data_IF_629807554156
#
_entry.id   IF_629807554156
#
_cell.length_a   1.000
_cell.length_b   1.000
_cell.length_c   1.000
_cell.angle_alpha   90.00
_cell.angle_beta   90.00
_cell.angle_gamma   90.00
#
_symmetry.space_group_name_H-M   'P 1'
#
loop_
_entity.id
_entity.type
_entity.pdbx_description
1 polymer ?
#
# COMPACT_ATOMS: atom_id res chain seq x y z
N UNK A 1 8.77 18.02 21.13
CA UNK A 1 9.51 18.32 19.78
C UNK A 1 9.27 16.74 18.27
N UNK A 2 9.72 15.84 19.16
CA UNK A 2 9.34 14.88 18.59
C UNK A 2 7.74 14.99 18.13
N UNK A 3 6.63 14.72 18.32
CA UNK A 3 5.45 15.29 18.58
C UNK A 3 5.12 16.21 17.35
N UNK A 4 5.78 17.21 17.35
CA UNK A 4 5.08 18.32 16.24
C UNK A 4 5.80 17.96 15.16
N UNK A 5 7.02 17.34 15.05
CA UNK A 5 7.45 16.71 13.71
C UNK A 5 6.68 15.58 13.39
N UNK A 6 5.90 14.82 13.91
CA UNK A 6 5.42 13.55 13.67
C UNK A 6 4.13 14.26 13.19
N UNK A 7 3.43 15.21 13.92
CA UNK A 7 2.07 15.66 12.91
C UNK A 7 2.22 16.62 11.95
N UNK A 8 3.51 16.92 11.34
CA UNK A 8 3.86 17.51 10.31
C UNK A 8 4.72 16.32 9.64
N UNK A 9 4.24 15.15 9.00
CA UNK A 9 4.79 14.07 9.05
C UNK A 9 5.76 13.46 8.58
N UNK A 10 6.87 14.41 9.33
CA UNK A 10 8.40 14.37 9.33
C UNK A 10 8.70 13.12 10.31
N UNK A 11 8.47 12.14 9.36
CA UNK A 11 8.92 10.92 10.48
C UNK A 11 10.63 10.57 11.21
N UNK A 12 11.79 11.08 10.12
CA UNK A 12 12.68 11.42 10.10
C UNK A 12 13.64 12.50 11.19
N UNK A 13 12.93 13.66 11.28
CA UNK A 13 13.25 14.13 12.12
C UNK A 13 12.38 14.15 13.85
N UNK A 14 11.44 13.59 13.81
CA UNK A 14 10.84 12.74 15.11
C UNK A 14 11.46 11.83 15.70
N UNK A 15 11.93 10.78 14.86
CA UNK A 15 13.22 9.96 14.92
C UNK A 15 14.44 10.57 15.80
N UNK A 16 15.19 11.89 15.37
CA UNK A 16 16.38 12.69 15.45
C UNK A 16 15.97 13.25 16.50
N UNK A 17 14.55 13.71 16.94
CA UNK A 17 14.46 14.33 18.14
C UNK A 17 14.34 13.22 19.48
N UNK A 18 13.92 12.08 19.10
CA UNK A 18 13.96 10.86 19.92
C UNK A 18 15.69 10.61 20.25
N UNK A 19 16.41 10.08 19.45
CA UNK A 19 17.64 9.95 19.59
C UNK A 19 18.48 10.96 20.44
N UNK A 20 18.20 12.14 20.36
CA UNK A 20 18.86 13.35 21.06
C UNK A 20 18.33 13.54 22.47
N UNK A 21 17.39 12.58 23.19
CA UNK A 21 17.14 11.99 24.64
C UNK A 21 18.26 11.17 25.04
N UNK A 22 18.44 12.30 26.29
CA UNK A 22 19.60 10.92 26.90
C UNK A 22 19.44 9.55 27.06
N UNK A 23 20.31 8.55 26.61
CA UNK A 23 19.91 6.99 26.91
C UNK A 23 19.88 7.02 27.97
N UNK A 24 18.18 5.96 28.27
CA UNK A 24 17.81 5.44 29.30
C UNK A 24 17.58 4.44 28.77
N UNK A 25 17.68 3.32 29.63
CA UNK A 25 17.20 1.96 30.03
C UNK A 25 15.52 1.92 29.64
N UNK A 26 15.06 0.70 28.93
CA UNK A 26 13.80 0.25 28.50
C UNK A 26 12.64 0.93 29.65
N UNK A 27 13.39 0.44 30.95
CA UNK A 27 12.35 0.07 32.13
C UNK A 27 12.51 1.73 32.68
N UNK A 28 13.44 2.49 32.09
CA UNK A 28 13.54 3.92 32.63
C UNK A 28 12.96 5.14 31.90
N UNK A 29 12.75 4.90 30.28
CA UNK A 29 11.27 5.15 29.60
C UNK A 29 10.06 5.67 30.54
N UNK A 30 9.81 7.17 30.06
CA UNK A 30 8.41 7.79 30.94
C UNK A 30 7.41 7.31 29.58
N UNK A 31 6.29 7.23 30.27
CA UNK A 31 5.26 6.49 29.44
C UNK A 31 4.89 7.02 28.16
N UNK A 32 5.19 8.47 28.21
CA UNK A 32 4.71 9.56 26.72
C UNK A 32 6.50 9.34 25.98
N UNK A 33 7.03 9.00 26.48
CA UNK A 33 8.96 8.75 25.43
C UNK A 33 8.45 7.29 24.65
N UNK A 34 8.07 6.21 25.43
CA UNK A 34 7.69 4.72 25.41
C UNK A 34 6.80 4.57 24.04
N UNK A 35 5.59 5.71 24.27
CA UNK A 35 4.42 5.89 23.52
C UNK A 35 4.70 6.34 22.31
N UNK A 36 5.22 7.39 22.20
CA UNK A 36 5.77 8.21 20.35
C UNK A 36 6.86 7.26 20.26
N UNK A 37 8.07 6.85 21.15
CA UNK A 37 8.67 5.93 20.09
C UNK A 37 8.23 4.53 19.61
N UNK A 38 6.91 3.98 20.28
CA UNK A 38 6.36 2.95 19.70
C UNK A 38 5.47 3.42 18.19
N UNK A 39 5.29 4.27 18.44
CA UNK A 39 4.41 5.23 17.17
C UNK A 39 5.39 5.38 15.81
N UNK A 40 6.44 6.08 16.05
CA UNK A 40 7.27 6.37 15.18
C UNK A 40 8.28 4.62 14.43
N UNK A 41 8.68 4.01 15.61
CA UNK A 41 8.88 3.15 14.90
C UNK A 41 7.40 2.06 14.27
N UNK A 42 6.58 2.09 14.19
CA UNK A 42 5.32 0.83 13.53
C UNK A 42 5.92 1.12 12.25
N UNK A 43 6.62 1.63 11.25
CA UNK A 43 6.67 1.79 9.63
C UNK A 43 8.46 0.94 9.58
N UNK A 44 9.10 0.68 10.48
CA UNK A 44 10.00 -0.22 10.82
C UNK A 44 10.03 -1.08 11.43
N UNK A 45 9.59 -1.49 12.55
CA UNK A 45 8.60 -3.07 13.16
C UNK A 45 7.91 -2.48 13.70
N UNK A 46 6.44 -2.83 13.14
CA UNK A 46 5.34 -2.95 13.89
C UNK A 46 5.40 -3.67 15.40
N UNK A 47 6.06 -4.76 15.34
CA UNK A 47 6.19 -6.02 16.71
C UNK A 47 6.38 -5.20 17.53
N UNK A 48 7.62 -4.90 17.50
CA UNK A 48 8.13 -3.97 18.73
C UNK A 48 7.03 -2.80 19.15
N UNK A 49 6.55 -1.87 17.92
CA UNK A 49 5.37 -1.08 18.40
C UNK A 49 4.61 -1.21 19.08
N UNK A 50 3.81 -2.81 18.80
CA UNK A 50 2.60 -3.21 19.61
C UNK A 50 3.05 -3.96 20.63
N UNK A 51 4.24 -4.47 21.10
CA UNK A 51 4.29 -5.13 22.06
C UNK A 51 4.79 -3.97 23.04
N UNK A 52 5.07 -2.37 22.82
CA UNK A 52 5.38 -1.01 23.91
C UNK A 52 4.13 -1.04 24.04
N UNK A 53 3.67 -0.50 22.86
CA UNK A 53 1.72 -0.22 23.40
C UNK A 53 0.78 -1.26 24.13
N UNK A 54 0.95 -2.02 24.12
CA UNK A 54 0.23 -3.35 25.03
C UNK A 54 0.75 -2.98 26.26
N UNK A 55 2.63 -3.36 26.38
CA UNK A 55 3.04 -2.61 28.20
C UNK A 55 2.35 -1.43 28.76
N UNK A 56 2.05 -0.46 28.04
CA UNK A 56 1.56 0.83 28.50
C UNK A 56 0.23 0.65 28.89
N UNK A 57 -0.68 0.03 27.97
CA UNK A 57 -1.98 -0.26 28.48
C UNK A 57 -1.94 -1.81 29.67
N UNK A 58 -1.57 -2.32 30.02
CA UNK A 58 -1.53 -3.35 30.87
C UNK A 58 -0.44 -2.30 32.34
N UNK A 59 0.17 -1.63 32.15
CA UNK A 59 0.80 -1.18 33.18
C UNK A 59 0.32 0.76 33.40
N UNK A 60 -0.84 1.03 33.86
CA UNK A 60 -1.04 2.45 34.22
C UNK A 60 -0.36 2.98 35.58
N UNK A 61 0.04 4.41 35.03
CA UNK A 61 -0.16 5.42 34.17
C UNK A 61 0.29 5.34 33.05
N UNK A 62 -0.91 5.59 31.67
CA UNK A 62 -0.37 5.52 29.94
C UNK A 62 -0.60 6.76 29.88
N UNK A 63 -0.15 7.60 28.41
CA UNK A 63 -0.79 8.47 27.54
C UNK A 63 -2.27 8.15 27.24
N UNK A 64 -3.29 9.41 27.34
CA UNK A 64 -4.76 9.29 27.43
C UNK A 64 -4.83 8.30 25.67
N UNK A 65 -4.15 8.88 24.46
CA UNK A 65 -4.14 8.40 23.33
C UNK A 65 -3.35 6.85 23.19
N UNK A 66 -2.81 5.74 24.13
CA UNK A 66 -2.53 5.16 23.57
C UNK A 66 -3.32 4.14 23.48
N UNK A 67 -4.75 4.21 23.92
CA UNK A 67 -5.87 2.77 23.83
C UNK A 67 -6.24 3.41 22.25
N UNK A 68 -6.72 4.76 21.78
CA UNK A 68 -6.89 4.90 20.67
C UNK A 68 -6.07 4.62 19.58
N UNK A 69 -4.64 5.03 19.69
CA UNK A 69 -3.80 4.77 19.02
C UNK A 69 -3.56 2.74 18.44
N UNK A 70 -3.40 2.28 19.56
CA UNK A 70 -3.32 0.69 19.49
C UNK A 70 -4.71 0.27 18.85
N UNK A 71 -5.84 0.62 19.15
CA UNK A 71 -7.15 -0.27 18.27
C UNK A 71 -6.96 0.50 16.79
N UNK A 72 -6.67 1.93 16.72
CA UNK A 72 -6.25 1.82 14.89
C UNK A 72 -5.05 1.40 14.80
N UNK A 73 -4.15 0.97 15.16
CA UNK A 73 -3.08 0.65 14.28
C UNK A 73 -3.40 -1.15 13.98
N UNK A 74 -3.96 -1.81 14.88
CA UNK A 74 -4.69 -3.19 15.22
C UNK A 74 -5.16 -3.46 13.45
N UNK A 75 -6.69 -2.26 13.37
CA UNK A 75 -7.21 -1.95 12.30
C UNK A 75 -6.16 -1.88 10.67
N UNK A 76 -5.63 -0.89 11.33
CA UNK A 76 -4.61 -0.67 10.05
C UNK A 76 -4.21 -1.90 9.52
N UNK A 77 -3.05 -2.69 10.08
CA UNK A 77 -2.49 -3.57 10.33
C UNK A 77 -3.33 -5.09 9.81
N UNK A 78 -4.66 -4.70 10.08
CA UNK A 78 -5.69 -5.78 9.42
C UNK A 78 -5.60 -6.84 10.76
N UNK A 79 -5.20 -6.50 11.78
CA UNK A 79 -5.40 -7.55 12.81
C UNK A 79 -6.88 -7.41 14.09
N UNK A 80 -8.10 -7.50 12.97
CA UNK A 80 -9.36 -7.51 13.63
C UNK A 80 -9.91 -7.70 14.54
N UNK A 81 -9.72 -9.49 14.77
CA UNK A 81 -9.70 -10.43 16.26
C UNK A 81 -9.39 -9.57 17.20
N UNK A 82 -7.95 -9.25 17.23
CA UNK A 82 -6.88 -8.51 18.28
C UNK A 82 -7.81 -7.20 18.73
N UNK A 83 -7.92 -6.34 17.61
CA UNK A 83 -8.84 -4.96 18.25
C UNK A 83 -9.73 -5.44 19.20
N UNK A 84 -10.78 -6.36 18.18
CA UNK A 84 -12.29 -6.85 19.13
C UNK A 84 -11.87 -7.07 20.51
N UNK A 85 -10.46 -8.23 20.49
CA UNK A 85 -10.57 -8.53 22.05
C UNK A 85 -9.92 -6.99 22.92
N UNK A 86 -9.18 -6.65 22.54
CA UNK A 86 -8.75 -4.98 23.53
C UNK A 86 -10.13 -4.56 23.61
N UNK A 87 -10.69 -3.70 23.16
CA UNK A 87 -11.84 -3.10 23.09
C UNK A 87 -12.85 -3.49 24.00
N UNK A 88 -13.09 -5.12 23.67
CA UNK A 88 -14.03 -5.32 24.80
C UNK A 88 -13.42 -5.64 26.26
N UNK A 89 -12.46 -5.86 26.42
CA UNK A 89 -11.57 -6.16 27.67
C UNK A 89 -11.74 -4.68 27.91
N UNK A 90 -11.60 -4.03 27.83
CA UNK A 90 -11.19 -2.62 28.04
C UNK A 90 -12.17 -1.58 27.87
N UNK A 91 -13.43 -2.46 27.51
CA UNK A 91 -14.59 -1.45 27.48
C UNK A 91 -15.05 -0.33 29.11
N UNK A 92 -14.38 -0.23 29.70
CA UNK A 92 -14.37 0.67 30.50
C UNK A 92 -13.44 2.04 30.75
N UNK A 93 -12.54 1.77 29.69
CA UNK A 93 -11.72 2.82 29.03
C UNK A 93 -12.05 3.36 28.15
N UNK A 94 -13.39 3.35 26.92
CA UNK A 94 -14.04 3.49 25.95
C UNK A 94 -14.69 5.08 25.62
N UNK A 95 -15.10 5.31 27.02
CA UNK A 95 -16.03 6.44 27.33
C UNK A 95 -15.04 7.10 27.88
N UNK A 96 -13.87 6.89 28.53
CA UNK A 96 -12.94 8.22 28.61
C UNK A 96 -11.73 8.56 27.55
N UNK A 97 -11.01 7.92 27.20
CA UNK A 97 -10.37 7.64 26.19
C UNK A 97 -10.60 7.79 24.60
N UNK A 98 -11.97 7.24 24.03
CA UNK A 98 -12.37 7.49 22.77
C UNK A 98 -13.35 8.67 22.42
N UNK A 99 -13.49 9.52 21.67
CA UNK A 99 -14.63 9.88 21.31
C UNK A 99 -15.57 9.23 20.91
N UNK A 100 -16.60 9.31 20.86
CA UNK A 100 -17.84 9.11 20.22
C UNK A 100 -17.98 8.75 18.79
N UNK A 101 -17.42 9.26 17.90
CA UNK A 101 -17.13 9.13 16.62
C UNK A 101 -15.90 8.01 16.60
N UNK A 102 -15.25 8.58 17.07
CA UNK A 102 -13.44 7.36 17.04
C UNK A 102 -13.74 6.18 17.30
N UNK A 103 -15.22 6.32 18.71
CA UNK A 103 -15.48 4.42 18.60
C UNK A 103 -16.22 3.89 17.84
N UNK A 104 -17.13 4.74 17.26
CA UNK A 104 -18.09 4.21 16.09
C UNK A 104 -17.50 4.14 14.78
N UNK A 105 -16.48 4.81 14.61
CA UNK A 105 -15.44 3.93 13.33
C UNK A 105 -14.85 3.02 13.69
N UNK A 106 -14.01 2.99 14.59
CA UNK A 106 -13.14 1.74 15.35
C UNK A 106 -14.37 0.46 15.22
N UNK A 107 -15.61 0.28 15.79
CA UNK A 107 -16.51 -0.87 15.82
C UNK A 107 -16.83 -1.20 14.04
N UNK A 108 -17.18 -0.02 13.53
CA UNK A 108 -17.39 -0.05 12.34
C UNK A 108 -16.17 -0.83 11.64
N UNK A 109 -14.98 -0.54 11.91
CA UNK A 109 -13.79 -0.84 10.85
C UNK A 109 -13.42 -2.40 11.58
N UNK A 110 -13.66 -2.49 12.88
CA UNK A 110 -13.87 -4.19 13.23
C UNK A 110 -14.79 -5.17 12.27
N UNK A 111 -15.99 -4.86 12.41
CA UNK A 111 -17.01 -4.77 12.16
C UNK A 111 -16.90 -5.47 10.46
N UNK A 112 -16.02 -5.06 9.50
CA UNK A 112 -15.76 -5.32 8.75
C UNK A 112 -15.56 -6.76 7.81
N UNK A 113 -14.65 -7.48 9.11
CA UNK A 113 -14.73 -8.44 8.89
C UNK A 113 -16.12 -9.74 8.70
N UNK A 114 -16.83 -9.31 9.52
CA UNK A 114 -18.03 -9.79 10.33
C UNK A 114 -18.85 -9.89 9.54
N UNK A 115 -19.48 -8.82 9.22
CA UNK A 115 -20.78 -7.88 8.85
C UNK A 115 -20.41 -6.59 8.17
N UNK A 116 -20.04 -6.66 6.81
CA UNK A 116 -19.40 -5.86 5.51
C UNK A 116 -20.48 -4.89 5.46
N UNK A 117 -22.20 -5.40 5.53
CA UNK A 117 -23.17 -4.60 5.59
C UNK A 117 -23.68 -3.60 6.37
N UNK A 118 -23.63 -3.75 7.68
CA UNK A 118 -23.95 -3.46 8.83
C UNK A 118 -22.76 -2.37 8.86
N UNK A 119 -21.14 -2.66 8.77
CA UNK A 119 -20.02 -2.09 8.89
C UNK A 119 -20.28 -0.44 8.13
N UNK A 120 -20.83 -0.73 7.03
CA UNK A 120 -21.44 0.06 5.77
C UNK A 120 -21.98 1.20 6.43
N UNK A 121 -23.34 0.77 6.95
CA UNK A 121 -24.57 1.21 7.26
C UNK A 121 -23.56 2.34 8.61
N UNK A 122 -22.82 1.93 9.59
CA UNK A 122 -22.19 2.60 10.55
C UNK A 122 -21.80 4.04 9.88
N UNK A 123 -20.34 3.37 9.03
CA UNK A 123 -20.00 4.33 7.81
C UNK A 123 -20.40 5.24 7.35
N UNK A 124 -21.79 5.03 6.92
CA UNK A 124 -23.06 5.99 6.36
C UNK A 124 -23.19 6.92 7.21
N UNK A 125 -23.68 6.68 8.20
CA UNK A 125 -24.50 7.31 9.31
C UNK A 125 -23.07 8.38 9.92
N UNK A 126 -22.36 7.90 9.86
CA UNK A 126 -20.78 8.80 10.34
C UNK A 126 -20.75 9.71 8.82
N UNK A 127 -20.60 9.34 7.80
CA UNK A 127 -20.34 10.28 6.33
C UNK A 127 -20.91 11.30 6.35
N UNK A 128 -22.43 10.84 6.80
CA UNK A 128 -23.84 12.00 7.12
C UNK A 128 -23.52 12.93 7.96
N UNK A 129 -22.85 12.38 8.78
CA UNK A 129 -22.58 13.28 9.91
C UNK A 129 -21.32 14.61 9.60
N UNK A 130 -20.38 14.30 9.12
CA UNK A 130 -19.55 14.36 8.49
C UNK A 130 -19.75 15.48 7.49
N UNK A 131 -20.72 15.36 6.41
CA UNK A 131 -21.23 16.18 5.36
C UNK A 131 -21.96 17.02 5.80
N UNK A 132 -22.54 17.05 6.20
CA UNK A 132 -23.52 17.83 7.08
C UNK A 132 -22.42 19.44 7.99
N UNK A 133 -21.91 18.79 8.46
CA UNK A 133 -20.73 19.88 9.14
C UNK A 133 -19.69 20.55 7.70
N UNK A 134 -18.78 19.46 7.03
CA UNK A 134 -18.48 20.28 6.16
C UNK A 134 -19.29 21.05 5.31
N UNK A 135 -20.50 20.70 4.95
CA UNK A 135 -21.77 21.89 4.18
C UNK A 135 -21.66 23.28 4.91
N UNK A 136 -21.65 23.40 6.33
CA UNK A 136 -22.13 24.04 6.73
C UNK A 136 -20.87 25.07 6.82
N UNK A 137 -19.76 24.36 7.15
CA UNK A 137 -17.95 25.65 7.11
C UNK A 137 -17.86 25.77 5.99
N UNK A 138 -18.14 25.22 4.89
CA UNK A 138 -18.37 25.74 3.39
C UNK A 138 -19.37 26.98 3.46
N UNK A 139 -20.34 26.89 3.69
CA UNK A 139 -21.24 28.30 3.70
C UNK A 139 -20.52 29.37 4.41
N UNK A 140 -20.17 29.07 5.52
CA UNK A 140 -19.14 29.69 6.71
C UNK A 140 -18.34 30.82 6.30
N UNK A 141 -17.28 29.94 4.75
CA UNK A 141 -16.17 30.37 4.62
C UNK A 141 -17.12 31.49 3.70
N UNK A 142 -17.87 30.64 2.85
CA UNK A 142 -18.65 31.81 1.75
C UNK A 142 -19.19 32.91 2.28
N UNK A 143 -20.05 32.62 3.45
CA UNK A 143 -20.08 34.40 3.79
C UNK A 143 -19.28 35.35 4.40
N UNK A 144 -18.12 34.54 5.17
CA UNK A 144 -16.96 35.32 5.56
C UNK A 144 -16.16 36.16 4.34
N UNK A 145 -16.38 34.86 3.02
CA UNK A 145 -15.39 36.08 1.83
C UNK A 145 -16.69 37.24 1.46
N UNK A 146 -17.93 37.30 1.78
CA UNK A 146 -18.36 37.75 1.24
C UNK A 146 -18.40 39.11 2.03
N UNK A 147 -18.34 39.06 3.25
CA UNK A 147 -18.40 39.85 4.50
C UNK A 147 -16.75 40.29 4.09
N UNK A 148 -15.39 39.80 3.31
CA UNK A 148 -14.05 40.02 3.29
C UNK A 148 -13.29 40.44 4.47
N UNK A 149 -13.76 39.20 5.82
CA UNK A 149 -13.52 39.19 7.08
C UNK A 149 -12.02 37.94 6.90
N UNK A 150 -11.03 38.73 6.43
CA UNK A 150 -10.14 37.43 6.35
C UNK A 150 -9.88 36.61 7.68
N UNK A 151 -9.96 36.97 8.79
CA UNK A 151 -9.44 36.52 10.00
C UNK A 151 -11.00 35.07 9.99
N UNK A 152 -11.95 35.03 9.79
CA UNK A 152 -12.75 34.51 10.00
C UNK A 152 -13.13 33.61 8.56
N UNK A 153 -12.53 33.81 7.26
CA UNK A 153 -12.15 33.45 6.51
C UNK A 153 -10.94 31.79 6.60
N UNK A 154 -10.02 32.06 7.50
CA UNK A 154 -8.57 31.44 7.53
C UNK A 154 -9.06 30.69 8.62
N UNK A 155 -9.81 31.20 9.50
CA UNK A 155 -10.65 30.21 10.93
C UNK A 155 -11.60 29.24 10.58
N UNK A 156 -12.19 29.19 9.77
CA UNK A 156 -13.32 28.30 9.25
C UNK A 156 -12.59 27.58 8.14
N UNK A 157 -11.79 27.81 7.40
CA UNK A 157 -10.77 26.89 6.61
C UNK A 157 -9.91 26.18 7.47
N UNK A 158 -9.52 26.65 8.50
CA UNK A 158 -8.81 25.49 9.50
C UNK A 158 -10.05 24.38 9.98
N UNK A 159 -10.59 25.16 10.41
CA UNK A 159 -11.56 24.29 10.73
C UNK A 159 -12.30 23.12 10.07
N UNK A 160 -12.59 23.68 8.61
CA UNK A 160 -12.86 22.88 7.46
C UNK A 160 -11.68 21.71 7.42
N UNK A 161 -10.50 21.81 7.31
CA UNK A 161 -9.43 20.82 6.85
C UNK A 161 -9.25 20.06 7.94
N UNK A 162 -9.39 20.18 9.24
CA UNK A 162 -9.53 19.67 10.03
C UNK A 162 -10.64 18.37 10.06
N UNK A 163 -11.96 18.88 9.59
CA UNK A 163 -13.04 18.30 9.97
C UNK A 163 -12.77 16.94 8.79
N UNK A 164 -12.20 17.63 7.52
CA UNK A 164 -12.38 17.03 6.19
C UNK A 164 -10.82 15.85 6.92
N UNK A 165 -10.20 15.73 7.45
CA UNK A 165 -9.48 14.64 8.23
C UNK A 165 -10.12 13.71 8.98
N UNK A 166 -11.08 14.20 9.02
CA UNK A 166 -11.92 13.17 10.04
C UNK A 166 -12.66 12.16 9.06
N UNK A 167 -13.05 12.66 7.84
CA UNK A 167 -14.12 12.59 6.87
C UNK A 167 -13.63 11.61 6.10
N UNK A 168 -11.95 11.57 5.77
CA UNK A 168 -11.15 10.78 4.67
C UNK A 168 -11.25 9.87 5.10
N UNK A 169 -11.13 9.11 6.23
CA UNK A 169 -10.70 8.01 6.62
C UNK A 169 -12.12 6.72 6.58
N UNK A 170 -13.57 7.66 7.27
CA UNK A 170 -14.91 7.04 7.04
C UNK A 170 -14.94 6.62 5.69
N UNK A 171 -14.63 7.52 4.51
CA UNK A 171 -14.96 7.75 2.96
C UNK A 171 -14.34 6.51 2.14
N UNK A 172 -12.85 6.05 2.59
CA UNK A 172 -11.93 5.48 2.33
C UNK A 172 -12.46 4.28 2.99
N UNK A 173 -13.09 3.95 4.28
CA UNK A 173 -13.62 3.11 4.68
C UNK A 173 -14.98 2.31 3.94
N UNK A 174 -15.88 2.98 3.37
CA UNK A 174 -17.21 2.90 2.73
C UNK A 174 -16.50 2.45 1.12
N UNK A 175 -15.04 3.05 0.79
CA UNK A 175 -14.71 2.73 -0.97
C UNK A 175 -14.46 1.08 -0.52
N UNK A 176 -13.84 1.15 0.18
CA UNK A 176 -12.92 -0.12 0.42
C UNK A 176 -13.76 -1.07 0.14
N UNK A 177 -15.02 -1.56 1.17
CA UNK A 177 -15.75 -2.46 0.93
C UNK A 177 -16.56 -2.54 0.05
N UNK A 178 -16.34 -1.42 -1.06
CA UNK A 178 -16.83 -1.77 -2.20
C UNK A 178 -16.15 -2.54 -2.78
N UNK A 179 -14.70 -1.62 -2.95
CA UNK A 179 -13.28 -2.52 -3.45
C UNK A 179 -12.95 -4.09 -3.28
N UNK A 180 -13.56 -4.58 -2.04
CA UNK A 180 -13.04 -5.46 -2.02
C UNK A 180 -14.03 -6.66 -2.78
N UNK A 181 -15.37 -6.52 -2.77
CA UNK A 181 -16.44 -7.08 -3.74
C UNK A 181 -16.11 -6.67 -5.08
N UNK A 182 -15.31 -5.79 -5.94
CA UNK A 182 -14.43 -5.87 -7.06
C UNK A 182 -15.89 -4.57 -7.91
N UNK A 183 -16.55 -4.05 -6.93
CA UNK A 183 -17.74 -3.09 -7.48
C UNK A 183 -17.22 -1.56 -7.74
N UNK A 184 -16.28 -1.77 -8.87
CA UNK A 184 -15.49 -0.15 -9.13
C UNK A 184 -16.52 0.87 -9.48
N UNK A 185 -17.68 0.78 -10.19
CA UNK A 185 -18.34 1.20 -10.41
C UNK A 185 -19.23 2.24 -9.42
N UNK A 186 -19.34 2.14 -8.36
CA UNK A 186 -20.12 2.04 -6.68
C UNK A 186 -19.17 2.82 -6.33
N UNK A 187 -17.54 2.58 -6.39
CA UNK A 187 -16.57 3.26 -5.42
C UNK A 187 -16.42 4.37 -6.56
N UNK A 188 -16.79 4.90 -8.00
CA UNK A 188 -16.60 6.08 -8.57
C UNK A 188 -17.87 6.31 -8.45
N UNK A 189 -19.07 5.88 -8.03
CA UNK A 189 -19.93 7.07 -8.07
C UNK A 189 -20.06 7.89 -6.23
N UNK A 190 -19.61 6.69 -5.13
CA UNK A 190 -19.26 7.60 -3.86
C UNK A 190 -18.31 8.75 -3.96
N UNK A 191 -17.17 8.42 -4.75
CA UNK A 191 -16.06 9.76 -4.81
C UNK A 191 -16.69 10.74 -5.81
N UNK A 192 -17.66 10.81 -6.74
CA UNK A 192 -18.01 11.75 -7.50
C UNK A 192 -19.12 12.57 -6.88
N UNK A 193 -19.98 11.77 -5.68
CA UNK A 193 -20.83 12.86 -4.81
C UNK A 193 -19.64 13.30 -3.61
N UNK A 194 -18.77 12.46 -3.37
CA UNK A 194 -17.54 13.03 -1.92
C UNK A 194 -16.70 14.06 -2.94
N UNK A 195 -16.60 14.83 -4.34
CA UNK A 195 -15.85 15.44 -4.95
C UNK A 195 -15.92 17.25 -4.66
N UNK A 196 -16.94 17.26 -4.04
CA UNK A 196 -17.33 18.60 -3.68
C UNK A 196 -16.11 19.27 -2.43
N UNK A 197 -16.17 17.98 -1.62
CA UNK A 197 -14.95 18.40 -0.64
C UNK A 197 -13.85 17.82 -0.54
N UNK A 198 -13.77 16.67 -1.27
CA UNK A 198 -12.67 16.03 -1.25
C UNK A 198 -11.73 16.03 -2.61
N UNK A 199 -12.03 16.88 -3.74
CA UNK A 199 -11.59 16.76 -4.90
C UNK A 199 -9.84 17.70 -5.04
N UNK A 200 -9.49 18.54 -3.79
CA UNK A 200 -8.31 18.83 -3.73
C UNK A 200 -7.38 17.82 -3.07
N UNK A 201 -7.97 16.73 -2.20
CA UNK A 201 -7.16 16.15 -1.22
C UNK A 201 -6.22 14.53 -1.75
N UNK A 202 -4.81 15.01 -1.66
CA UNK A 202 -4.15 13.77 -2.18
C UNK A 202 -4.89 12.37 -2.26
N UNK A 203 -4.66 12.00 -1.02
CA UNK A 203 -5.52 10.35 -0.83
C UNK A 203 -6.45 10.01 -1.56
N UNK A 204 -7.94 11.30 -1.88
CA UNK A 204 -8.91 11.18 -2.59
C UNK A 204 -8.54 11.18 -4.18
N UNK A 205 -7.23 12.17 -4.78
CA UNK A 205 -7.16 12.36 -6.03
C UNK A 205 -6.43 10.54 -6.38
N UNK A 206 -5.72 10.09 -5.60
CA UNK A 206 -5.18 8.80 -5.88
C UNK A 206 -5.98 7.99 -5.67
N UNK A 207 -7.25 7.71 -4.96
CA UNK A 207 -7.81 6.35 -5.06
C UNK A 207 -8.98 6.53 -6.40
N UNK A 208 -9.18 7.94 -6.79
CA UNK A 208 -9.96 7.90 -7.77
C UNK A 208 -8.92 7.43 -9.03
N UNK A 209 -7.80 7.55 -9.34
CA UNK A 209 -7.22 7.22 -9.95
C UNK A 209 -7.10 5.82 -10.46
N UNK A 210 -6.84 5.10 -8.72
CA UNK A 210 -7.03 3.33 -9.10
C UNK A 210 -8.28 2.94 -9.41
N UNK A 211 -9.40 3.79 -8.95
CA UNK A 211 -10.49 2.83 -9.30
C UNK A 211 -10.70 3.36 -10.60
N UNK A 212 -10.50 4.09 -11.39
CA UNK A 212 -10.64 4.40 -12.83
C UNK A 212 -9.35 3.70 -13.58
N UNK A 213 -8.65 3.50 -13.14
CA UNK A 213 -7.62 2.17 -13.65
C UNK A 213 -8.53 0.76 -13.61
N UNK A 214 -8.85 0.83 -12.57
CA UNK A 214 -9.54 -0.94 -12.67
C UNK A 214 -11.05 -1.49 -13.20
N UNK A 215 -11.59 -0.21 -13.56
CA UNK A 215 -12.52 -0.26 -14.49
C UNK A 215 -11.72 -0.61 -16.74
N UNK A 216 -10.85 -0.60 -16.66
CA UNK A 216 -10.31 -0.06 -18.14
C UNK A 216 -10.59 0.36 -18.81
N UNK A 217 -10.20 0.13 -20.10
CA UNK A 217 -11.04 0.59 -21.44
C UNK A 217 -10.62 2.41 -21.51
N UNK A 218 -11.57 2.84 -22.04
CA UNK A 218 -11.79 4.23 -21.72
C UNK A 218 -11.34 5.39 -20.79
N UNK A 219 -11.38 4.34 -19.51
CA UNK A 219 -10.41 5.30 -18.29
C UNK A 219 -9.31 5.35 -18.13
N UNK A 220 -8.77 4.39 -18.47
CA UNK A 220 -7.63 4.72 -18.79
C UNK A 220 -6.91 5.99 -18.84
N UNK A 221 -7.35 7.04 -19.91
CA UNK A 221 -6.96 8.45 -20.20
C UNK A 221 -7.27 9.19 -18.93
N UNK A 222 -8.63 8.78 -18.06
CA UNK A 222 -9.13 9.63 -17.18
C UNK A 222 -8.15 9.48 -15.93
N UNK A 223 -7.46 8.00 -15.74
CA UNK A 223 -6.69 7.74 -15.20
C UNK A 223 -5.20 8.35 -14.97
N UNK A 224 -4.82 8.37 -16.22
CA UNK A 224 -3.42 9.17 -16.62
C UNK A 224 -4.20 10.87 -15.72
N UNK A 225 -4.94 11.67 -16.08
CA UNK A 225 -5.13 12.57 -15.70
C UNK A 225 -4.97 12.95 -13.99
N UNK A 226 -5.17 11.99 -13.52
CA UNK A 226 -5.41 12.24 -11.89
C UNK A 226 -3.82 11.80 -11.15
N UNK A 227 -2.83 10.28 -11.86
CA UNK A 227 -1.84 10.44 -11.80
C UNK A 227 -0.88 11.05 -12.18
N UNK A 228 -1.02 11.49 -12.75
CA UNK A 228 0.15 12.74 -13.77
C UNK A 228 0.34 13.85 -12.64
N UNK A 229 -0.15 14.52 -11.69
CA UNK A 229 0.26 15.64 -11.24
C UNK A 229 0.85 15.13 -9.79
N UNK A 230 0.83 13.91 -9.85
CA UNK A 230 2.07 13.37 -8.50
C UNK A 230 3.08 13.16 -8.73
N UNK A 231 3.65 12.65 -10.58
CA UNK A 231 4.77 12.23 -10.81
C UNK A 231 5.54 14.20 -11.19
N UNK A 232 4.61 14.68 -11.77
CA UNK A 232 5.13 16.07 -12.55
C UNK A 232 5.45 17.10 -11.18
N UNK A 233 4.82 16.66 -9.95
CA UNK A 233 4.90 17.42 -8.68
C UNK A 233 6.65 17.71 -8.00
N UNK A 234 6.65 16.00 -7.76
CA UNK A 234 8.03 15.28 -7.84
C UNK A 234 9.01 15.67 -8.19
N UNK A 235 8.58 15.84 -9.91
CA UNK A 235 9.91 15.64 -10.80
C UNK A 235 10.96 14.76 -10.91
N UNK A 236 11.75 14.79 -11.77
CA UNK A 236 12.74 13.28 -11.89
C UNK A 236 14.02 13.15 -11.05
N UNK A 237 14.16 14.29 -10.09
CA UNK A 237 14.86 13.67 -8.82
C UNK A 237 14.18 13.16 -7.83
N UNK A 238 12.82 13.14 -7.17
CA UNK A 238 12.31 12.78 -6.38
C UNK A 238 11.42 11.51 -6.61
N UNK A 239 11.48 10.90 -8.44
CA UNK A 239 10.13 9.66 -8.70
C UNK A 239 10.30 8.95 -7.68
N UNK A 240 11.18 8.21 -6.90
CA UNK A 240 10.76 7.10 -5.84
C UNK A 240 10.07 7.64 -4.08
N UNK A 241 9.88 8.73 -4.52
CA UNK A 241 8.80 9.30 -3.36
C UNK A 241 7.47 8.82 -3.64
N UNK A 242 7.15 8.48 -4.89
CA UNK A 242 6.04 8.19 -5.43
C UNK A 242 5.82 6.65 -5.53
N UNK A 243 4.57 6.31 -4.54
CA UNK A 243 4.46 4.88 -4.52
C UNK A 243 4.74 3.84 -5.70
N UNK A 244 5.55 3.01 -6.16
CA UNK A 244 5.44 1.99 -7.22
C UNK A 244 4.82 1.65 -7.56
N UNK A 245 3.12 1.45 -7.36
CA UNK A 245 2.41 0.51 -7.74
C UNK A 245 1.72 1.98 -8.66
N UNK A 246 2.14 3.52 -8.01
CA UNK A 246 1.36 4.19 -8.72
C UNK A 246 1.91 4.85 -10.11
N UNK A 247 3.26 4.75 -10.13
CA UNK A 247 4.14 4.75 -11.28
C UNK A 247 3.88 3.33 -12.36
N UNK A 248 3.76 2.11 -12.04
CA UNK A 248 3.63 0.98 -12.29
C UNK A 248 2.14 1.26 -13.40
N UNK A 249 1.13 1.37 -12.54
CA UNK A 249 0.01 2.07 -13.02
C UNK A 249 -0.43 3.00 -14.25
N UNK A 250 0.19 4.13 -14.08
CA UNK A 250 0.90 4.94 -14.68
C UNK A 250 1.29 4.36 -16.61
N UNK A 251 2.56 3.69 -15.95
CA UNK A 251 3.22 3.25 -17.21
C UNK A 251 1.94 2.58 -18.10
N UNK A 252 1.65 1.85 -17.47
CA UNK A 252 0.50 0.70 -17.71
C UNK A 252 -0.89 1.65 -18.59
N UNK A 253 -1.10 2.69 -17.91
CA UNK A 253 -2.15 3.42 -18.34
C UNK A 253 -1.87 4.24 -19.56
N UNK A 254 -0.40 4.61 -20.00
CA UNK A 254 0.42 5.24 -20.82
C UNK A 254 0.39 4.17 -22.28
N UNK A 255 0.68 3.16 -22.09
CA UNK A 255 1.11 2.02 -23.03
C UNK A 255 -0.68 1.41 -23.49
N UNK A 256 -1.76 1.77 -22.62
CA UNK A 256 -3.12 1.41 -23.28
C UNK A 256 -3.33 2.64 -24.24
N UNK A 257 -2.98 3.41 -23.48
CA UNK A 257 -3.40 4.91 -24.65
C UNK A 257 -2.71 5.15 -25.62
N UNK A 258 -1.79 4.08 -26.02
CA UNK A 258 -0.54 4.08 -26.94
C UNK A 258 0.10 5.55 -26.95
N UNK A 259 0.43 5.89 -25.47
CA UNK A 259 1.52 6.76 -24.84
C UNK A 259 2.60 6.40 -24.88
N UNK A 260 3.72 5.14 -25.58
CA UNK A 260 4.42 4.15 -24.90
C UNK A 260 5.78 5.06 -24.52
N UNK A 261 5.92 6.16 -25.48
CA UNK A 261 7.16 7.14 -25.46
C UNK A 261 7.16 7.67 -23.43
N UNK A 262 6.13 8.35 -22.97
CA UNK A 262 6.01 9.05 -21.91
C UNK A 262 5.98 7.75 -20.89
N UNK A 263 6.09 6.38 -21.07
CA UNK A 263 6.03 5.56 -20.59
C UNK A 263 7.20 5.18 -20.42
N UNK A 264 8.05 4.77 -21.38
CA UNK A 264 9.31 4.47 -21.64
C UNK A 264 10.24 6.11 -20.72
N UNK A 265 10.02 7.07 -20.57
CA UNK A 265 10.40 8.10 -19.36
C UNK A 265 10.56 7.96 -18.35
N UNK A 266 9.48 7.61 -17.94
CA UNK A 266 9.45 7.40 -16.51
C UNK A 266 9.89 5.96 -15.89
N UNK A 267 10.06 4.99 -16.52
CA UNK A 267 11.03 3.69 -16.75
C UNK A 267 12.43 4.11 -16.54
N UNK A 268 13.24 4.90 -17.74
CA UNK A 268 14.16 5.31 -17.31
C UNK A 268 14.66 6.30 -16.63
N UNK A 269 13.74 7.05 -16.25
CA UNK A 269 13.61 7.78 -14.75
C UNK A 269 13.65 7.01 -13.63
N UNK A 270 13.26 6.28 -13.65
CA UNK A 270 13.38 5.31 -12.29
C UNK A 270 14.21 4.46 -12.02
N UNK A 271 15.01 3.66 -12.98
CA UNK A 271 16.42 3.01 -13.09
C UNK A 271 17.33 4.11 -13.26
N UNK A 272 16.94 5.45 -13.64
CA UNK A 272 18.34 5.99 -13.22
C UNK A 272 18.30 6.60 -11.92
N UNK A 273 17.40 6.92 -10.96
CA UNK A 273 17.31 7.31 -9.80
C UNK A 273 17.97 6.51 -8.77
N UNK A 274 17.24 5.02 -8.96
CA UNK A 274 17.73 4.16 -8.10
C UNK A 274 19.28 3.42 -7.72
N UNK A 275 19.65 3.65 -9.60
CA UNK A 275 21.14 3.36 -9.67
C UNK A 275 21.57 4.52 -8.69
N UNK A 276 21.45 6.00 -8.85
CA UNK A 276 21.96 6.92 -8.12
C UNK A 276 21.64 6.47 -6.67
N UNK A 277 21.09 6.37 -6.37
CA UNK A 277 20.36 5.85 -4.76
C UNK A 277 21.23 4.73 -4.19
N UNK A 278 21.31 3.74 -4.84
CA UNK A 278 22.09 2.60 -4.93
C UNK A 278 23.40 3.41 -4.34
N UNK A 279 23.87 3.78 -5.27
CA UNK A 279 25.58 4.44 -5.29
C UNK A 279 25.93 5.47 -4.10
N UNK A 280 24.25 6.31 -3.52
CA UNK A 280 24.80 7.02 -2.51
C UNK A 280 24.67 6.41 -1.04
N UNK A 281 23.30 5.44 -1.28
CA UNK A 281 22.67 4.60 0.54
C UNK A 281 22.74 3.15 -0.50
N UNK A 282 23.92 2.41 0.24
CA UNK A 282 24.19 0.65 -0.16
C UNK A 282 22.92 -0.06 0.19
N UNK A 283 22.62 0.33 1.91
CA UNK A 283 21.71 -0.13 2.10
C UNK A 283 20.36 -0.20 2.00
N UNK A 284 19.93 1.40 1.28
CA UNK A 284 18.42 1.05 1.50
C UNK A 284 18.01 0.72 -0.24
N UNK A 285 17.33 -0.22 0.00
CA UNK A 285 16.69 -0.96 -0.81
C UNK A 285 15.46 -0.13 -1.83
N UNK A 286 15.74 0.00 -2.99
CA UNK A 286 14.21 0.66 -3.96
C UNK A 286 13.60 -0.74 -4.70
N UNK A 287 12.74 -0.61 -5.03
CA UNK A 287 11.80 -2.20 -5.90
C UNK A 287 11.05 -1.30 -6.80
N UNK A 288 10.70 0.09 -6.96
CA UNK A 288 10.45 0.56 -8.14
C UNK A 288 10.33 0.25 -9.45
N UNK A 289 12.01 -0.19 -10.00
CA UNK A 289 11.90 -0.63 -10.86
C UNK A 289 11.36 -2.29 -11.01
N UNK A 290 11.57 -2.94 -10.15
CA UNK A 290 11.11 -4.36 -9.93
C UNK A 290 9.68 -4.24 -9.89
N UNK A 291 8.61 -3.88 -9.20
CA UNK A 291 7.07 -3.66 -9.14
C UNK A 291 6.88 -3.00 -10.31
N UNK A 292 7.55 -1.93 -11.41
CA UNK A 292 6.63 -1.64 -12.60
C UNK A 292 7.23 -2.39 -13.78
N UNK A 293 8.13 -3.06 -13.48
CA UNK A 293 8.75 -4.28 -14.61
C UNK A 293 7.99 -5.08 -14.44
N UNK A 294 7.66 -6.03 -13.53
CA UNK A 294 6.38 -7.06 -12.98
C UNK A 294 5.15 -7.06 -13.53
N UNK A 295 4.39 -5.40 -12.92
CA UNK A 295 3.12 -5.03 -13.52
C UNK A 295 3.03 -4.89 -15.06
N UNK A 296 4.03 -4.17 -15.93
CA UNK A 296 3.70 -4.27 -17.09
C UNK A 296 4.45 -5.14 -17.80
N UNK A 297 4.87 -6.36 -17.24
CA UNK A 297 5.41 -7.38 -17.99
C UNK A 297 4.43 -8.61 -17.88
N UNK A 298 3.06 -8.41 -16.75
CA UNK A 298 2.11 -9.07 -16.52
C UNK A 298 1.05 -8.63 -16.96
N UNK A 299 0.81 -7.23 -17.46
CA UNK A 299 -0.44 -6.60 -18.90
C UNK A 299 -0.05 -7.53 -19.79
N UNK A 300 1.42 -7.57 -20.69
CA UNK A 300 1.34 -7.92 -22.23
C UNK A 300 1.35 -9.31 -22.23
N UNK A 301 1.65 -10.08 -20.83
CA UNK A 301 1.33 -11.92 -20.98
C UNK A 301 -0.23 -11.70 -21.38
N UNK A 302 -0.96 -11.28 -19.83
CA UNK A 302 -2.34 -11.21 -20.45
C UNK A 302 -2.94 -10.65 -21.68
N UNK A 303 -2.49 -9.81 -22.50
CA UNK A 303 -2.80 -9.57 -23.41
C UNK A 303 -2.05 -10.03 -24.71
N UNK A 304 -1.79 -11.20 -24.47
CA UNK A 304 -1.45 -12.38 -25.71
C UNK A 304 0.17 -12.66 -26.02
N UNK A 305 1.12 -10.90 -25.59
CA UNK A 305 2.34 -10.24 -25.95
C UNK A 305 3.56 -11.05 -25.13
N UNK A 306 3.10 -12.57 -24.86
CA UNK A 306 4.19 -13.20 -24.45
C UNK A 306 5.60 -12.69 -24.31
N UNK A 307 6.53 -12.15 -25.60
CA UNK A 307 7.74 -12.46 -25.80
C UNK A 307 8.70 -11.01 -25.08
N UNK A 308 7.69 -9.70 -25.13
CA UNK A 308 7.79 -8.49 -24.08
C UNK A 308 7.29 -9.08 -23.06
N UNK A 309 6.33 -9.36 -22.29
CA UNK A 309 5.83 -9.49 -21.04
C UNK A 309 6.89 -10.19 -20.15
N UNK A 310 7.19 -11.71 -20.93
CA UNK A 310 8.19 -12.57 -20.35
C UNK A 310 9.88 -11.57 -20.11
N UNK A 311 10.45 -11.10 -21.24
CA UNK A 311 11.55 -10.57 -20.93
C UNK A 311 11.28 -8.94 -19.72
N UNK A 312 10.67 -8.45 -19.63
CA UNK A 312 10.51 -7.52 -18.61
C UNK A 312 9.67 -8.56 -17.18
N UNK A 313 9.55 -9.25 -17.26
CA UNK A 313 9.21 -10.01 -15.77
C UNK A 313 10.81 -10.32 -15.65
N UNK A 314 11.87 -10.82 -16.38
CA UNK A 314 12.97 -11.59 -16.21
C UNK A 314 13.80 -10.24 -15.40
N UNK A 315 13.70 -9.12 -16.22
CA UNK A 315 14.21 -7.74 -15.56
C UNK A 315 13.85 -7.60 -14.88
N UNK A 316 12.71 -7.73 -14.45
CA UNK A 316 12.40 -7.42 -12.39
C UNK A 316 12.49 -7.85 -11.56
N UNK A 317 13.68 -8.91 -11.26
CA UNK A 317 14.21 -9.95 -10.76
C UNK A 317 15.57 -9.50 -10.15
N UNK A 318 16.21 -8.73 -11.14
CA UNK A 318 17.62 -8.72 -11.61
C UNK A 318 17.87 -7.31 -10.35
N UNK A 319 18.71 -7.48 -9.10
CA UNK A 319 19.33 -8.39 -8.90
C UNK A 319 18.91 -9.36 -8.36
N UNK A 320 18.95 -11.13 -8.15
CA UNK A 320 18.62 -11.79 -7.76
C UNK A 320 18.47 -12.01 -5.78
N UNK A 321 19.59 -11.52 -5.81
CA UNK A 321 20.08 -11.68 -4.41
C UNK A 321 19.05 -10.66 -3.49
N UNK A 322 18.81 -9.21 -4.54
CA UNK A 322 17.74 -8.89 -3.44
C UNK A 322 15.75 -8.21 -3.89
N UNK A 323 15.95 -9.14 -5.13
CA UNK A 323 14.40 -8.87 -5.56
C UNK A 323 13.92 -10.03 -5.94
N UNK A 324 14.21 -11.28 -5.67
CA UNK A 324 14.06 -12.61 -5.37
C UNK A 324 13.11 -12.80 -4.33
N UNK A 325 11.83 -12.94 -4.08
CA UNK A 325 11.16 -13.13 -2.80
C UNK A 325 9.74 -14.39 -3.16
N UNK A 326 9.06 -14.83 -2.21
CA UNK A 326 7.93 -15.30 -2.19
C UNK A 326 6.93 -14.81 -2.87
N UNK A 327 6.75 -12.99 -2.85
CA UNK A 327 5.98 -11.96 -3.92
C UNK A 327 6.07 -11.90 -5.34
N UNK A 328 7.64 -11.82 -5.68
CA UNK A 328 7.44 -11.55 -6.69
C UNK A 328 7.93 -12.94 -7.59
N UNK A 329 8.36 -13.81 -7.24
CA UNK A 329 8.31 -15.40 -7.62
C UNK A 329 6.79 -15.43 -8.24
N UNK A 330 5.47 -15.22 -6.78
CA UNK A 330 4.12 -15.85 -7.23
C UNK A 330 3.37 -14.81 -8.64
N UNK A 331 4.49 -13.69 -8.59
CA UNK A 331 3.55 -13.06 -10.24
C UNK A 331 4.32 -13.84 -11.10
N UNK A 332 5.49 -14.13 -10.96
CA UNK A 332 6.64 -14.17 -12.09
C UNK A 332 6.28 -15.93 -12.41
N UNK A 333 5.71 -16.90 -12.05
CA UNK A 333 5.44 -18.31 -12.07
C UNK A 333 3.82 -18.03 -12.90
N UNK A 334 3.31 -17.10 -12.36
CA UNK A 334 1.81 -17.02 -12.81
C UNK A 334 2.08 -16.75 -14.50
N UNK A 335 2.51 -16.15 -14.73
CA UNK A 335 3.17 -15.32 -16.03
C UNK A 335 3.23 -16.32 -17.33
N UNK A 336 4.86 -17.14 -16.83
CA UNK A 336 5.40 -18.55 -17.12
C UNK A 336 4.25 -19.62 -17.27
N UNK A 337 3.69 -20.33 -16.32
CA UNK A 337 2.35 -20.79 -16.66
C UNK A 337 1.25 -20.28 -17.81
N UNK A 338 0.82 -19.19 -17.59
CA UNK A 338 -0.19 -19.09 -18.60
C UNK A 338 0.65 -18.83 -19.86
N UNK A 339 1.90 -18.60 -20.14
CA UNK A 339 2.74 -18.50 -21.34
C UNK A 339 2.81 -19.96 -21.94
N UNK A 340 2.59 -21.08 -21.16
CA UNK A 340 3.26 -22.04 -21.46
C UNK A 340 1.93 -23.23 -21.41
N UNK A 341 0.61 -22.64 -20.85
CA UNK A 341 -0.73 -22.68 -21.15
C UNK A 341 -0.56 -22.70 -23.04
N UNK A 342 -0.51 -21.54 -23.39
CA UNK A 342 -0.68 -20.80 -24.73
C UNK A 342 0.06 -21.51 -25.43
N UNK A 343 1.29 -22.42 -25.74
CA UNK A 343 2.57 -22.66 -26.19
C UNK A 343 1.62 -24.18 -26.17
N UNK A 344 1.00 -25.08 -25.12
CA UNK A 344 0.58 -26.12 -25.31
C UNK A 344 -1.12 -25.94 -26.06
N UNK A 345 -1.31 -25.35 -26.14
CA UNK A 345 -2.71 -24.59 -26.89
C UNK A 345 -2.39 -24.39 -28.59
N UNK A 346 -1.19 -24.65 -29.02
CA UNK A 346 -0.72 -23.73 -30.20
C UNK A 346 -1.28 -22.58 -30.86
N UNK A 347 -1.46 -21.89 -29.82
CA UNK A 347 -2.47 -20.75 -30.09
C UNK A 347 -0.63 -19.58 -29.77
N UNK A 348 0.12 -20.04 -29.67
CA UNK A 348 2.10 -19.37 -30.15
C UNK A 348 2.58 -19.55 -30.35
N UNK A 349 3.53 -19.21 -31.17
CA UNK A 349 5.37 -19.63 -31.32
C UNK A 349 6.10 -19.00 -30.73
N UNK A 350 6.86 -19.10 -30.03
CA UNK A 350 8.25 -18.21 -29.94
C UNK A 350 9.17 -18.42 -30.80
N UNK A 351 10.00 -17.77 -30.54
CA UNK A 351 11.57 -17.66 -31.36
C UNK A 351 12.05 -18.72 -30.22
N UNK A 352 13.26 -19.20 -30.91
CA UNK A 352 14.39 -20.03 -30.34
C UNK A 352 14.95 -19.05 -29.48
N UNK A 353 15.38 -17.83 -29.62
CA UNK A 353 16.26 -16.91 -28.78
C UNK A 353 15.58 -16.72 -27.68
N UNK A 354 14.12 -16.75 -27.60
CA UNK A 354 13.05 -16.17 -26.24
C UNK A 354 12.96 -17.67 -25.29
N UNK A 355 13.04 -18.84 -26.26
CA UNK A 355 12.89 -20.28 -25.32
C UNK A 355 14.30 -20.47 -24.61
N UNK A 356 15.79 -19.96 -24.97
CA UNK A 356 16.84 -19.85 -24.61
C UNK A 356 17.12 -19.08 -23.44
N UNK A 357 16.73 -17.48 -23.94
CA UNK A 357 16.64 -16.39 -22.41
C UNK A 357 15.66 -17.40 -21.26
N UNK A 358 14.47 -17.77 -21.77
CA UNK A 358 13.63 -18.51 -20.40
C UNK A 358 14.15 -19.62 -19.88
N UNK A 359 15.11 -20.08 -20.56
CA UNK A 359 15.91 -21.37 -19.59
C UNK A 359 16.89 -20.97 -18.92
N UNK A 360 17.49 -20.29 -19.31
CA UNK A 360 18.36 -19.41 -18.57
C UNK A 360 17.99 -18.35 -17.12
N UNK A 361 17.20 -17.52 -17.49
CA UNK A 361 16.63 -17.27 -16.82
C UNK A 361 15.81 -18.45 -15.12
N UNK A 362 15.31 -19.49 -15.68
CA UNK A 362 15.06 -20.37 -15.09
C UNK A 362 15.88 -21.09 -14.31
N UNK A 363 17.05 -21.45 -14.67
CA UNK A 363 18.22 -21.55 -14.22
C UNK A 363 19.22 -21.12 -12.89
N UNK A 364 19.41 -19.43 -13.78
CA UNK A 364 19.79 -18.42 -12.68
C UNK A 364 18.67 -18.43 -11.67
N UNK A 365 17.39 -18.55 -11.42
CA UNK A 365 16.04 -18.45 -10.30
C UNK A 365 16.41 -20.02 -9.78
N UNK A 366 16.82 -20.75 -10.46
CA UNK A 366 17.41 -22.61 -9.30
C UNK A 366 18.64 -22.02 -8.55
N UNK A 367 19.58 -21.30 -9.40
CA UNK A 367 20.59 -21.13 -8.29
C UNK A 367 20.51 -20.06 -7.32
N UNK A 368 19.70 -18.84 -7.59
CA UNK A 368 19.21 -18.25 -6.53
C UNK A 368 18.56 -18.69 -5.39
N UNK A 369 17.53 -19.87 -6.06
CA UNK A 369 16.50 -19.24 -5.15
C UNK A 369 15.94 -20.37 -4.17
N UNK A 370 17.18 -20.87 -3.90
CA UNK A 370 17.68 -22.36 -2.98
C UNK A 370 16.92 -21.98 -1.39
N UNK A 371 17.01 -21.12 -0.65
CA UNK A 371 16.74 -20.26 0.58
C UNK A 371 15.56 -19.74 0.55
N UNK A 372 14.76 -19.26 -0.57
CA UNK A 372 13.60 -18.54 -0.95
C UNK A 372 12.36 -19.62 -0.83
N UNK A 373 11.82 -19.52 0.20
CA UNK A 373 10.35 -20.22 0.08
C UNK A 373 9.20 -19.87 -0.77
N UNK A 374 8.56 -20.44 -1.04
CA UNK A 374 6.92 -20.23 -2.50
C UNK A 374 5.49 -20.13 -1.48
N UNK A 375 5.83 -20.38 -0.19
CA UNK A 375 4.58 -19.82 1.08
C UNK A 375 5.24 -18.58 1.63
N UNK A 376 4.19 -17.80 1.65
CA UNK A 376 3.97 -16.54 2.58
C UNK A 376 2.48 -17.20 3.76
N UNK A 377 3.36 -18.29 4.85
CA UNK A 377 2.47 -18.75 5.79
C UNK A 377 2.56 -17.58 6.64
N UNK A 378 1.20 -16.92 7.07
CA UNK A 378 0.29 -16.44 7.79
C UNK A 378 0.69 -17.05 9.94
N UNK A 379 1.94 -17.20 9.92
CA UNK A 379 2.63 -17.71 11.39
C UNK A 379 3.59 -18.45 11.60
N UNK A 380 4.25 -17.63 12.05
CA UNK A 380 5.29 -18.27 12.17
C UNK A 380 5.58 -19.46 13.84
N UNK A 381 4.43 -20.35 13.44
CA UNK A 381 4.54 -21.42 14.34
C UNK A 381 4.63 -22.82 13.60
N UNK A 382 5.96 -23.52 14.15
CA UNK A 382 6.22 -24.91 13.20
C UNK A 382 6.01 -25.01 11.89
N UNK A 383 7.44 -24.67 11.37
CA UNK A 383 7.96 -26.15 10.93
C UNK A 383 9.16 -26.37 11.33
N UNK A 384 9.23 -27.70 11.60
CA UNK A 384 10.69 -28.66 11.95
C UNK A 384 11.26 -28.64 11.09
N UNK A 385 12.50 -28.50 10.90
CA UNK A 385 13.53 -28.36 9.78
C UNK A 385 13.77 -30.02 9.29
N UNK A 386 13.00 -31.15 9.61
CA UNK A 386 12.85 -32.14 9.34
C UNK A 386 11.68 -32.84 8.62
N UNK A 387 10.64 -32.26 7.67
CA UNK A 387 9.80 -32.00 7.09
C UNK A 387 10.47 -32.43 5.73
N UNK A 388 10.27 -33.71 4.75
CA UNK A 388 10.75 -33.73 3.30
C UNK A 388 9.92 -32.94 1.99
N UNK A 389 8.97 -32.71 2.63
CA UNK A 389 8.25 -31.56 2.01
C UNK A 389 8.55 -30.38 1.99
N UNK A 390 9.45 -29.76 2.52
CA UNK A 390 10.14 -28.49 2.69
C UNK A 390 10.85 -28.47 1.70
N UNK A 391 11.66 -29.63 1.30
CA UNK A 391 12.34 -28.96 -0.04
C UNK A 391 11.51 -28.76 -1.48
N UNK A 392 10.22 -29.19 -1.42
CA UNK A 392 9.39 -28.52 -2.39
C UNK A 392 8.74 -27.67 -2.69
N UNK A 393 8.91 -26.85 -1.43
CA UNK A 393 8.35 -25.46 -1.24
C UNK A 393 9.42 -24.16 -1.37
N UNK A 394 10.33 -24.66 -2.21
CA UNK A 394 11.11 -23.30 -2.42
C UNK A 394 11.26 -22.95 -3.90
N UNK A 395 11.40 -21.38 -3.95
CA UNK A 395 11.45 -21.24 -5.39
C UNK A 395 12.16 -22.20 -6.30
N UNK A 396 13.69 -22.47 -6.26
CA UNK A 396 14.21 -23.46 -6.90
C UNK A 396 13.97 -25.07 -7.28
N UNK A 397 12.71 -25.27 -6.51
CA UNK A 397 12.05 -26.45 -7.13
C UNK A 397 11.28 -26.51 -7.98
N UNK A 398 10.32 -24.69 -7.70
CA UNK A 398 9.20 -24.58 -8.81
C UNK A 398 9.88 -24.05 -9.79
N UNK A 399 10.86 -23.14 -9.69
CA UNK A 399 11.64 -22.96 -11.33
C UNK A 399 12.12 -24.07 -11.84
N UNK A 400 12.65 -25.18 -11.22
CA UNK A 400 13.46 -26.50 -12.01
C UNK A 400 11.92 -27.34 -12.84
N UNK A 401 10.75 -27.29 -12.00
CA UNK A 401 9.40 -27.92 -12.81
C UNK A 401 9.17 -26.88 -14.00
N UNK A 402 9.19 -25.47 -13.72
CA UNK A 402 8.82 -24.65 -15.04
C UNK A 402 9.77 -25.35 -16.14
N UNK A 403 11.14 -25.22 -15.80
CA UNK A 403 12.24 -25.21 -16.72
C UNK A 403 11.69 -26.75 -17.78
N UNK A 404 11.25 -27.76 -16.51
CA UNK A 404 11.38 -28.84 -17.73
C UNK A 404 9.49 -28.90 -18.17
N UNK A 405 8.84 -28.37 -18.05
CA UNK A 405 7.53 -28.13 -18.71
C UNK A 405 7.54 -27.39 -19.84
N UNK A 406 8.80 -26.01 -20.04
CA UNK A 406 9.11 -25.46 -21.32
C UNK A 406 10.04 -26.43 -21.91
N UNK A 407 10.89 -27.62 -21.56
CA UNK A 407 11.54 -28.51 -22.29
C UNK A 407 10.83 -29.00 -23.15
N UNK A 408 9.40 -29.58 -22.73
CA UNK A 408 8.68 -30.61 -23.08
C UNK A 408 7.97 -30.12 -24.15
N UNK A 409 7.70 -28.49 -23.92
CA UNK A 409 6.85 -27.92 -24.93
C UNK A 409 7.54 -27.09 -26.10
N UNK A 410 8.77 -27.34 -26.19
CA UNK A 410 9.56 -26.82 -27.22
C UNK A 410 10.83 -27.92 -27.82
N UNK A 411 10.27 -29.24 -27.62
CA UNK A 411 10.62 -30.34 -28.44
C UNK A 411 9.26 -30.78 -29.16
#
# INVERSE_FOLDING_TARGET
>A
MAAIEFDKSNLEDAKKALRDLPPRKEEEIDPVTLHNEALIRMDEDATVGFRKLNYLLSNPPFPPETFGNLLLLYCKHEYYDLAADILAENSHLTYNFLSQELFEYLDAAIMVTTSPEEAYRKFDNLSTQYIDRLRKLMRAISAASASRDKDAIEASRIEFDEELKCYIPVLMAQARIYWRKEKYTMVESLFRQSAEFCGDHSIWKLNVAHVLFMQQGEKFKDSIRYYNPFVQKCGEKNILEVAAIVLANLCVAYIMTNQNEDAEEIMKSIEKEEERQARNNPQKQFFHSCIVNLVIGTLYCEKGNFEFGVSRICKSLEPYDKKLGADTWFYTKRCFLALAENLSKQMLALKDETVIDIMEFLEDIENNGRDTFTKIEQSKQQFDAMDPTCASNTVAFEARQLRQVFMILTE
#
